data_IF_005370192278
#
_entry.id   IF_005370192278
#
_cell.length_a   1.000
_cell.length_b   1.000
_cell.length_c   1.000
_cell.angle_alpha   90.00
_cell.angle_beta   90.00
_cell.angle_gamma   90.00
#
_symmetry.space_group_name_H-M   'P 1'
#
loop_
_entity.id
_entity.type
_entity.pdbx_description
1 polymer ?
#
# COMPACT_ATOMS: atom_id res chain seq x y z
N UNK A 1 -6.34 -4.31 19.00
CA UNK A 1 -7.40 -3.56 18.75
C UNK A 1 -7.37 -2.48 17.65
N UNK A 2 -8.27 -2.64 16.52
CA UNK A 2 -8.38 -1.48 15.48
C UNK A 2 -8.74 -0.12 16.24
N UNK A 3 -7.56 0.63 15.76
CA UNK A 3 -7.87 2.00 16.05
C UNK A 3 -8.58 2.52 15.19
N UNK A 4 -9.82 3.85 16.07
CA UNK A 4 -10.37 4.77 15.75
C UNK A 4 -9.74 5.72 15.24
N UNK A 5 -9.06 6.22 13.76
CA UNK A 5 -8.40 7.48 13.68
C UNK A 5 -9.47 8.77 13.62
N UNK A 6 -9.62 9.48 14.73
CA UNK A 6 -10.75 10.59 14.48
C UNK A 6 -10.91 11.53 13.05
N UNK A 7 -12.04 11.67 12.69
CA UNK A 7 -12.43 12.38 11.60
C UNK A 7 -11.49 13.72 11.59
N UNK A 8 -10.91 14.30 10.57
CA UNK A 8 -9.74 14.99 10.00
C UNK A 8 -8.38 14.99 11.22
N UNK A 9 -8.08 13.67 11.22
CA UNK A 9 -6.59 13.39 11.18
C UNK A 9 -5.43 13.58 10.14
N UNK A 10 -4.53 14.50 10.91
CA UNK A 10 -3.46 14.93 10.28
C UNK A 10 -2.11 13.70 10.01
N UNK A 11 -1.56 13.42 9.13
CA UNK A 11 -1.00 12.51 8.62
C UNK A 11 0.59 12.72 8.53
N UNK A 12 1.74 13.04 8.90
CA UNK A 12 2.88 13.38 8.40
C UNK A 12 3.50 13.20 7.78
N UNK A 13 4.36 13.65 6.92
CA UNK A 13 5.39 12.81 5.78
C UNK A 13 6.95 12.73 6.28
N UNK A 14 7.55 11.53 7.16
CA UNK A 14 8.28 11.35 8.10
C UNK A 14 9.10 11.03 7.59
N UNK A 15 10.34 11.45 7.68
CA UNK A 15 11.53 10.82 6.32
C UNK A 15 11.92 9.67 7.10
N UNK A 16 12.39 8.81 6.30
CA UNK A 16 12.82 7.38 6.61
C UNK A 16 14.26 6.92 5.79
N UNK A 17 15.37 7.25 6.24
CA UNK A 17 16.38 7.32 5.27
C UNK A 17 16.18 8.31 4.35
N UNK A 18 17.00 7.91 3.02
CA UNK A 18 16.77 8.75 1.75
C UNK A 18 15.91 8.72 0.60
N UNK A 19 15.15 7.66 0.33
CA UNK A 19 14.09 6.79 -0.42
C UNK A 19 12.39 7.06 0.43
N UNK A 20 12.35 6.77 1.60
CA UNK A 20 11.27 6.62 1.98
C UNK A 20 10.22 7.51 2.99
N UNK A 21 9.11 7.84 2.58
CA UNK A 21 7.58 8.48 3.63
C UNK A 21 7.44 7.43 4.38
N UNK A 22 7.33 7.59 5.61
CA UNK A 22 6.43 6.81 6.68
C UNK A 22 5.38 8.02 6.64
N UNK A 23 3.74 7.83 6.67
CA UNK A 23 2.38 8.88 6.61
C UNK A 23 2.08 8.20 7.89
N UNK A 24 2.81 8.61 9.05
CA UNK A 24 2.36 8.48 10.58
C UNK A 24 1.82 9.72 11.48
N UNK A 25 1.25 9.55 12.36
CA UNK A 25 1.15 10.79 13.43
C UNK A 25 2.35 11.37 13.96
N UNK A 26 3.01 10.56 14.11
CA UNK A 26 4.27 11.26 15.02
C UNK A 26 5.70 10.00 14.36
N UNK A 27 6.70 11.17 13.95
CA UNK A 27 8.35 10.71 13.39
C UNK A 27 8.65 9.46 14.22
N UNK A 28 9.35 8.17 13.66
CA UNK A 28 9.65 7.27 14.50
C UNK A 28 8.61 6.26 15.41
N UNK A 29 7.82 6.88 14.92
CA UNK A 29 6.30 5.34 15.47
C UNK A 29 4.90 5.49 14.72
N UNK A 30 5.09 4.34 14.29
CA UNK A 30 4.18 3.57 13.66
C UNK A 30 2.47 4.10 14.27
N UNK A 31 1.70 4.30 14.00
CA UNK A 31 0.35 4.93 13.96
C UNK A 31 -0.45 3.49 14.37
N UNK A 32 -0.14 2.46 13.61
CA UNK A 32 -0.48 1.53 13.39
C UNK A 32 0.02 0.02 13.20
N UNK A 33 -0.65 -0.89 13.77
CA UNK A 33 0.18 -2.51 13.99
C UNK A 33 0.29 -2.52 12.00
N UNK A 34 -0.74 -2.02 11.56
CA UNK A 34 -0.44 -2.28 10.02
C UNK A 34 -0.23 -1.72 9.34
N UNK A 35 0.40 -1.33 7.75
CA UNK A 35 0.81 -0.66 6.99
C UNK A 35 0.56 -0.88 5.76
N UNK A 36 0.78 0.00 5.02
CA UNK A 36 0.20 -0.46 3.24
C UNK A 36 1.95 0.36 2.32
N UNK A 37 2.21 -0.43 1.90
CA UNK A 37 3.31 0.42 0.84
C UNK A 37 2.67 0.51 -0.44
N UNK A 38 3.09 1.55 -1.10
CA UNK A 38 2.65 1.88 -2.50
C UNK A 38 3.24 2.41 -3.20
N UNK A 39 4.53 1.62 -4.48
CA UNK A 39 5.24 1.45 -4.82
C UNK A 39 4.62 0.96 -6.72
N UNK A 40 6.05 1.53 -7.13
CA UNK A 40 6.37 0.21 -8.21
C UNK A 40 7.41 -0.53 -7.67
N UNK A 41 7.04 -1.75 -7.95
CA UNK A 41 7.68 -3.00 -7.82
C UNK A 41 8.26 -3.46 -9.37
N UNK A 42 9.51 -4.23 -9.19
CA UNK A 42 9.81 -5.01 -10.28
C UNK A 42 10.76 -6.22 -9.86
N UNK A 43 10.71 -7.65 -9.99
CA UNK A 43 10.85 -8.31 -9.51
C UNK A 43 12.59 -8.46 -9.58
N UNK A 44 13.55 -8.90 -8.86
CA UNK A 44 15.10 -8.66 -9.20
C UNK A 44 15.40 -10.00 -9.46
N UNK A 45 16.59 -10.24 -11.04
CA UNK A 45 16.97 -11.86 -10.98
C UNK A 45 17.69 -12.29 -10.14
N UNK A 46 17.26 -13.47 -9.52
CA UNK A 46 17.92 -14.03 -8.28
C UNK A 46 17.50 -15.37 -7.44
N UNK A 47 18.10 -16.34 -7.01
CA UNK A 47 17.36 -16.86 -5.80
C UNK A 47 16.59 -16.46 -4.71
N UNK A 48 15.82 -16.24 -4.41
CA UNK A 48 14.41 -16.13 -3.49
C UNK A 48 15.48 -16.62 -1.89
N UNK A 49 15.75 -15.40 -0.68
CA UNK A 49 15.80 -15.68 0.25
C UNK A 49 14.71 -16.17 1.18
N UNK A 50 15.18 -16.39 2.07
CA UNK A 50 14.24 -16.47 3.52
C UNK A 50 14.10 -15.42 4.13
N UNK A 51 12.72 -14.55 4.16
CA UNK A 51 12.78 -12.82 4.84
C UNK A 51 13.50 -13.12 6.57
N UNK A 52 14.30 -11.96 6.30
CA UNK A 52 15.14 -11.87 7.53
C UNK A 52 13.80 -10.88 8.46
N UNK A 53 12.45 -10.15 8.06
CA UNK A 53 11.83 -9.07 8.37
C UNK A 53 10.56 -10.27 9.62
N UNK A 54 10.75 -9.80 10.58
CA UNK A 54 9.87 -10.39 11.40
C UNK A 54 8.27 -9.36 11.13
N UNK A 55 7.85 -9.82 10.08
CA UNK A 55 6.83 -9.49 9.68
C UNK A 55 5.69 -9.77 8.87
N UNK A 56 4.68 -10.02 8.75
CA UNK A 56 3.67 -10.63 7.68
C UNK A 56 3.43 -10.05 6.51
N UNK A 57 3.03 -10.15 5.48
CA UNK A 57 3.51 -9.47 4.02
C UNK A 57 2.42 -10.30 3.52
N UNK A 58 1.30 -9.39 3.08
CA UNK A 58 0.55 -9.00 1.98
C UNK A 58 0.36 -8.57 0.78
N UNK A 59 -0.04 -9.35 -0.34
CA UNK A 59 0.61 -8.58 -1.82
C UNK A 59 -0.89 -8.76 -2.60
N UNK A 60 -0.97 -7.74 -3.01
CA UNK A 60 -2.33 -7.58 -4.10
C UNK A 60 -2.77 -7.82 -5.15
N UNK A 61 -0.87 -8.51 -5.59
CA UNK A 61 -0.47 -9.15 -7.07
C UNK A 61 -0.26 -10.52 -6.83
N UNK A 62 -0.03 -11.29 -7.43
CA UNK A 62 0.75 -12.68 -7.70
C UNK A 62 1.88 -12.06 -8.07
N UNK A 63 2.96 -12.89 -7.76
CA UNK A 63 4.28 -13.04 -8.21
C UNK A 63 4.41 -13.08 -9.81
N UNK A 64 5.01 -12.56 -11.06
CA UNK A 64 5.19 -12.14 -11.97
C UNK A 64 3.89 -11.68 -12.83
N UNK A 65 3.20 -10.96 -12.18
CA UNK A 65 2.14 -9.90 -12.62
C UNK A 65 2.57 -8.88 -12.76
N UNK A 66 1.92 -7.74 -13.20
CA UNK A 66 1.49 -6.49 -12.87
C UNK A 66 0.43 -6.20 -12.27
N UNK A 67 0.50 -5.33 -11.42
CA UNK A 67 -0.71 -4.64 -10.53
C UNK A 67 -1.52 -4.01 -11.90
N UNK A 68 -3.09 -4.78 -12.18
CA UNK A 68 -4.04 -3.74 -12.57
C UNK A 68 -4.70 -2.59 -12.26
N UNK A 69 -5.42 -1.96 -13.22
CA UNK A 69 -6.08 -0.99 -12.93
C UNK A 69 -5.65 0.06 -11.67
N UNK A 70 -4.76 0.42 -11.81
CA UNK A 70 -4.01 1.41 -10.97
C UNK A 70 -4.50 1.16 -9.64
N UNK A 71 -4.12 0.38 -8.79
CA UNK A 71 -4.70 0.03 -7.60
C UNK A 71 -4.61 1.33 -6.72
N UNK A 72 -5.36 2.15 -6.77
CA UNK A 72 -5.95 3.11 -5.98
C UNK A 72 -5.54 2.75 -4.21
N UNK A 73 -4.79 3.64 -3.74
CA UNK A 73 -4.16 3.05 -2.27
C UNK A 73 -5.70 3.29 -1.31
N UNK A 74 -6.20 4.05 -1.43
CA UNK A 74 -7.40 4.27 -0.82
C UNK A 74 -8.75 3.26 -0.72
N UNK A 75 -8.54 2.49 -2.08
CA UNK A 75 -9.28 1.06 -1.96
C UNK A 75 -8.76 0.06 -1.14
N UNK A 76 -6.78 0.29 -1.32
CA UNK A 76 -6.48 -1.09 -0.33
C UNK A 76 -6.50 -0.21 1.31
N UNK A 77 -6.10 0.44 1.64
CA UNK A 77 -6.15 1.19 2.83
C UNK A 77 -7.99 0.74 3.87
N UNK A 78 -8.88 1.32 2.82
CA UNK A 78 -9.84 0.80 3.34
C UNK A 78 -10.47 -0.78 3.47
N UNK A 79 -9.62 -1.41 2.83
CA UNK A 79 -10.31 -3.14 2.64
C UNK A 79 -11.40 -3.32 2.02
N UNK A 80 -11.24 -2.10 0.87
CA UNK A 80 -12.06 -3.06 -0.24
C UNK A 80 -11.86 -3.49 -1.40
N UNK A 81 -10.24 -3.75 -1.25
CA UNK A 81 -10.02 -4.82 -2.03
C UNK A 81 -9.31 -5.60 -1.43
N UNK A 82 -8.85 -7.53 -1.90
CA UNK A 82 -8.53 -7.97 -0.81
C UNK A 82 -7.06 -8.76 -1.41
N UNK A 83 -6.04 -8.80 -0.43
CA UNK A 83 -4.45 -9.35 -0.87
C UNK A 83 -4.78 -10.26 -1.80
N UNK A 84 -4.03 -11.08 -2.36
CA UNK A 84 -4.30 -12.26 -3.77
C UNK A 84 -3.18 -13.02 -2.64
N UNK A 85 -1.90 -12.67 -2.27
CA UNK A 85 -1.08 -13.92 -1.68
C UNK A 85 -1.07 -13.16 -0.48
N UNK A 86 -0.14 -13.86 0.66
CA UNK A 86 0.21 -13.58 1.93
C UNK A 86 1.59 -14.74 2.25
N UNK A 87 2.35 -13.88 2.53
CA UNK A 87 3.71 -14.89 3.28
C UNK A 87 4.02 -14.30 4.47
N UNK A 88 4.74 -15.57 4.64
CA UNK A 88 4.93 -15.77 6.05
C UNK A 88 6.35 -15.44 6.57
N UNK A 89 6.82 -15.46 7.89
CA UNK A 89 8.48 -15.58 7.91
C UNK A 89 8.95 -16.68 7.86
N UNK A 90 8.43 -17.66 7.37
CA UNK A 90 9.22 -19.05 6.75
C UNK A 90 9.25 -19.51 5.15
N UNK A 91 8.24 -18.46 4.80
CA UNK A 91 8.38 -18.27 3.37
C UNK A 91 9.52 -17.83 2.68
N UNK A 92 9.85 -18.35 1.75
CA UNK A 92 11.40 -17.75 0.19
C UNK A 92 10.48 -16.14 -0.15
N UNK A 93 11.37 -15.01 0.23
CA UNK A 93 10.97 -14.15 0.06
C UNK A 93 11.84 -13.57 -1.66
N UNK A 94 10.83 -13.15 -2.01
CA UNK A 94 11.60 -12.49 -3.86
C UNK A 94 11.70 -11.11 -3.30
N UNK A 95 12.93 -10.58 -3.80
CA UNK A 95 13.40 -8.99 -4.02
C UNK A 95 13.03 -8.61 -4.68
N UNK A 96 12.10 -7.03 -4.26
CA UNK A 96 11.66 -6.30 -5.52
C UNK A 96 12.68 -4.73 -5.75
N UNK A 97 12.82 -4.19 -6.75
CA UNK A 97 13.63 -3.04 -6.30
C UNK A 97 12.02 -1.53 -6.64
N UNK A 98 12.30 -1.38 -5.51
CA UNK A 98 11.02 -0.35 -5.46
C UNK A 98 11.46 0.84 -5.78
N UNK A 99 10.29 1.90 -6.61
CA UNK A 99 10.78 2.83 -7.17
C UNK A 99 9.11 3.50 -7.09
N UNK A 100 9.07 4.95 -7.31
CA UNK A 100 7.88 5.59 -7.80
C UNK A 100 8.08 6.78 -8.28
N UNK A 101 7.54 7.29 -9.17
CA UNK A 101 7.53 8.10 -9.90
C UNK A 101 6.45 8.79 -9.60
N UNK A 102 7.10 10.41 -8.81
CA UNK A 102 6.58 11.72 -8.36
C UNK A 102 6.72 12.40 -9.28
N UNK A 103 5.48 12.21 -10.84
CA UNK A 103 5.55 13.69 -11.80
C UNK A 103 4.89 13.14 -13.00
N UNK A 104 3.98 13.86 -13.53
CA UNK A 104 3.14 13.49 -14.82
C UNK A 104 2.43 12.48 -15.57
N UNK A 105 1.68 12.33 -14.55
CA UNK A 105 0.55 11.87 -14.76
C UNK A 105 -0.97 12.15 -14.10
N UNK A 106 -0.77 13.30 -14.35
CA UNK A 106 -1.94 14.31 -14.54
C UNK A 106 -1.37 14.38 -15.68
N UNK A 107 -2.06 13.90 -16.99
CA UNK A 107 -2.46 14.67 -18.43
C UNK A 107 -3.83 15.24 -17.98
N UNK A 108 -3.97 16.77 -18.40
CA UNK A 108 -4.31 17.62 -18.12
C UNK A 108 -5.77 17.76 -19.01
N UNK A 109 -5.84 16.47 -19.55
CA UNK A 109 -7.01 16.10 -20.34
C UNK A 109 -7.43 15.05 -19.91
N UNK A 110 -7.41 14.29 -19.01
CA UNK A 110 -8.21 12.77 -17.59
C UNK A 110 -9.05 13.73 -17.04
N UNK A 111 -10.37 13.34 -17.19
CA UNK A 111 -11.17 14.08 -16.41
C UNK A 111 -11.24 12.64 -15.17
N UNK A 112 -10.39 11.90 -15.41
CA UNK A 112 -10.65 10.58 -14.14
C UNK A 112 -9.38 9.97 -14.26
N UNK A 113 -8.38 10.75 -13.59
CA UNK A 113 -7.55 9.98 -12.98
C UNK A 113 -7.11 11.14 -11.50
N UNK A 114 -7.49 10.11 -10.72
CA UNK A 114 -7.30 11.00 -9.56
C UNK A 114 -6.17 10.64 -9.04
N UNK A 115 -4.73 11.14 -9.44
CA UNK A 115 -3.60 10.11 -8.68
C UNK A 115 -3.49 10.15 -7.57
N UNK A 116 -2.50 9.45 -6.68
CA UNK A 116 -2.01 9.85 -5.07
C UNK A 116 -1.68 11.15 -4.99
N UNK A 117 -2.12 12.05 -3.95
CA UNK A 117 -1.11 13.20 -4.28
C UNK A 117 -0.94 13.28 -2.34
N UNK A 118 0.14 13.53 -1.99
CA UNK A 118 0.51 13.84 -0.64
C UNK A 118 -0.29 14.39 0.48
N UNK A 119 -1.20 15.69 -0.38
CA UNK A 119 -2.15 16.23 0.88
C UNK A 119 -3.28 15.03 0.76
N UNK A 120 -3.56 14.40 -0.16
CA UNK A 120 -4.79 13.17 0.10
C UNK A 120 -4.26 12.53 1.07
N UNK A 121 -3.11 11.91 0.88
CA UNK A 121 -3.02 10.72 2.02
C UNK A 121 -2.29 11.50 3.58
N UNK A 122 -1.94 13.36 3.48
CA UNK A 122 -1.92 13.37 4.68
C UNK A 122 -3.61 13.54 5.69
N UNK A 123 -4.30 13.88 5.29
CA UNK A 123 -5.70 14.40 5.24
C UNK A 123 -6.72 13.52 5.37
N UNK A 124 -7.21 12.70 3.87
CA UNK A 124 -7.84 12.29 3.59
C UNK A 124 -8.24 10.62 3.45
N UNK A 125 -7.14 10.15 3.42
CA UNK A 125 -6.78 8.60 3.54
C UNK A 125 -7.37 7.48 4.31
N UNK A 126 -8.02 7.98 5.48
CA UNK A 126 -8.42 7.69 6.42
C UNK A 126 -9.89 8.19 6.85
N UNK A 127 -10.62 9.12 6.02
CA UNK A 127 -12.02 9.27 5.70
C UNK A 127 -13.11 8.83 4.93
N UNK A 128 -12.47 6.84 5.20
CA UNK A 128 -13.49 6.05 4.61
C UNK A 128 -14.71 5.86 4.32
N UNK A 129 -15.68 6.31 4.77
CA UNK A 129 -17.15 7.01 4.63
C UNK A 129 -17.17 7.99 3.04
N UNK A 130 -16.58 9.10 3.26
CA UNK A 130 -16.52 9.98 2.24
C UNK A 130 -15.94 9.25 1.08
N UNK A 131 -15.38 8.90 1.06
CA UNK A 131 -14.16 7.51 0.62
C UNK A 131 -15.68 6.60 -0.55
N UNK A 132 -16.24 5.87 0.34
CA UNK A 132 -16.56 4.77 -0.52
C UNK A 132 -18.31 5.62 -1.20
N UNK A 133 -18.79 6.66 -0.52
CA UNK A 133 -19.87 7.68 -0.60
C UNK A 133 -19.34 8.00 -2.36
N UNK A 134 -18.19 9.03 -2.45
CA UNK A 134 -18.23 9.77 -3.65
C UNK A 134 -17.28 9.43 -4.15
N UNK A 135 -16.61 8.76 -4.00
CA UNK A 135 -15.18 7.89 -4.91
C UNK A 135 -15.68 6.50 -5.62
N UNK A 136 -16.11 6.05 -4.72
CA UNK A 136 -16.79 4.68 -4.99
C UNK A 136 -17.98 4.60 -5.76
N UNK A 137 -18.94 5.77 -5.49
CA UNK A 137 -19.89 6.17 -5.73
C UNK A 137 -21.10 5.01 -5.27
N UNK A 138 -20.80 4.19 -4.32
CA UNK A 138 -21.49 3.21 -3.35
C UNK A 138 -22.95 4.10 -2.62
N UNK A 139 -23.88 3.04 -2.33
CA UNK A 139 -25.06 3.34 -1.85
C UNK A 139 -24.72 3.36 -0.24
N UNK A 140 -25.70 3.80 0.54
CA UNK A 140 -25.40 4.23 1.88
C UNK A 140 -25.38 2.84 2.89
N UNK A 141 -26.10 2.02 2.09
CA UNK A 141 -26.31 0.95 2.87
C UNK A 141 -25.19 -0.17 2.38
N UNK A 142 -24.50 -0.06 1.48
CA UNK A 142 -23.16 -0.74 1.65
C UNK A 142 -21.61 -0.32 2.05
N UNK A 143 -22.17 1.11 1.82
CA UNK A 143 -21.23 1.82 2.84
C UNK A 143 -21.19 2.00 4.29
N UNK A 144 -22.26 1.41 5.00
CA UNK A 144 -22.60 1.11 6.22
C UNK A 144 -22.23 -0.07 6.65
N UNK A 145 -22.62 -0.99 5.27
CA UNK A 145 -22.25 -2.47 5.78
C UNK A 145 -20.40 -2.45 5.91
N UNK A 146 -19.93 -1.83 4.78
CA UNK A 146 -18.40 -1.71 4.43
C UNK A 146 -17.70 -1.57 6.25
N UNK A 147 -18.34 -0.06 7.05
CA UNK A 147 -18.43 0.10 7.95
C UNK A 147 -18.35 -0.38 9.41
N UNK A 148 -19.39 -1.41 9.23
CA UNK A 148 -19.64 -2.05 10.44
C UNK A 148 -18.89 -3.34 10.94
N UNK A 149 -18.72 -3.69 8.99
CA UNK A 149 -17.64 -5.35 9.22
C UNK A 149 -16.45 -4.60 9.92
N UNK A 150 -15.90 -3.54 9.56
CA UNK A 150 -14.18 -2.86 9.38
C UNK A 150 -14.58 -2.67 11.13
N UNK A 151 -15.90 -2.13 11.67
CA UNK A 151 -15.97 -1.14 13.17
C UNK A 151 -15.99 -0.38 12.70
N UNK A 152 -15.29 0.21 11.56
CA UNK A 152 -15.10 2.24 11.39
C UNK A 152 -13.41 2.07 11.55
N UNK A 153 -13.14 0.41 11.59
CA UNK A 153 -11.48 0.44 12.08
C UNK A 153 -10.24 0.06 11.00
N UNK A 154 -10.14 0.14 9.74
CA UNK A 154 -9.56 -0.40 8.93
C UNK A 154 -8.58 1.05 8.85
N UNK A 155 -7.21 1.24 9.79
CA UNK A 155 -6.33 2.26 9.25
C UNK A 155 -5.26 1.30 9.49
N UNK A 156 -4.38 1.83 8.22
CA UNK A 156 -2.91 1.67 7.90
C UNK A 156 -2.20 2.78 7.89
N UNK A 157 -0.68 2.73 8.03
CA UNK A 157 0.19 3.43 7.64
C UNK A 157 0.60 3.74 6.31
N UNK A 158 0.65 4.46 5.52
CA UNK A 158 1.18 4.34 4.40
C UNK A 158 2.61 4.99 4.15
N UNK A 159 3.14 3.86 3.25
CA UNK A 159 4.86 3.67 2.99
C UNK A 159 4.68 4.47 1.46
N UNK A 160 5.24 5.23 1.42
CA UNK A 160 5.60 5.99 -0.24
C UNK A 160 7.06 5.89 -0.40
N UNK A 161 6.89 5.00 -1.57
CA UNK A 161 9.05 5.75 -1.99
C UNK A 161 9.14 6.76 -2.74
N UNK A 162 10.18 7.55 -2.21
CA UNK A 162 10.45 8.56 -3.46
C UNK A 162 11.41 8.50 -3.88
N UNK A 163 11.45 8.42 -5.74
CA UNK A 163 12.62 8.29 -6.64
C UNK A 163 12.74 9.71 -6.73
N UNK A 164 14.04 9.79 -5.85
CA UNK A 164 14.59 11.20 -6.43
C UNK A 164 15.19 11.02 -7.20
N UNK A 165 15.43 11.68 -8.67
CA UNK A 165 16.17 11.84 -9.91
C UNK A 165 17.50 11.68 -9.72
N UNK A 166 18.18 11.01 -8.18
CA UNK A 166 19.61 10.77 -8.55
C UNK A 166 19.74 9.76 -7.18
N UNK A 167 20.00 8.30 -7.22
CA UNK A 167 20.08 7.12 -6.16
C UNK A 167 19.47 5.88 -7.03
N UNK A 168 20.60 4.91 -6.34
CA UNK A 168 19.65 3.88 -6.53
C UNK A 168 18.62 3.47 -5.72
N UNK A 169 17.55 2.83 -6.39
CA UNK A 169 16.11 2.62 -5.83
C UNK A 169 16.45 1.57 -4.60
N UNK A 170 15.57 1.58 -3.48
CA UNK A 170 15.95 0.57 -2.44
C UNK A 170 15.13 -0.61 -3.16
N UNK A 171 15.82 -1.92 -2.63
CA UNK A 171 15.01 -3.36 -2.39
C UNK A 171 14.06 -2.82 -1.52
N UNK A 172 13.20 -3.72 -1.29
CA UNK A 172 12.00 -4.13 -0.54
C UNK A 172 12.22 -4.64 0.35
N UNK A 173 13.25 -5.34 1.06
CA UNK A 173 13.68 -5.88 2.50
C UNK A 173 14.68 -4.54 3.00
N UNK A 174 15.22 -3.87 2.20
CA UNK A 174 15.90 -2.62 2.41
C UNK A 174 15.01 -1.64 2.94
N UNK A 175 13.86 -1.38 2.13
CA UNK A 175 12.63 -0.67 2.37
C UNK A 175 12.53 -1.04 4.00
N UNK A 176 12.08 -2.44 4.36
CA UNK A 176 11.47 -2.52 5.66
C UNK A 176 12.57 -2.94 6.66
N UNK A 177 13.77 -2.89 6.41
CA UNK A 177 15.08 -2.91 7.29
C UNK A 177 15.02 -1.28 8.06
N UNK A 178 14.95 -0.43 6.76
CA UNK A 178 15.19 1.03 7.13
C UNK A 178 13.69 1.37 8.47
N UNK A 179 12.60 1.31 7.78
CA UNK A 179 11.77 1.39 8.47
C UNK A 179 12.16 0.69 9.73
N UNK A 180 12.22 -0.67 10.37
CA UNK A 180 12.09 -1.18 11.75
C UNK A 180 13.39 -0.22 12.34
N UNK A 181 14.48 -0.31 12.06
CA UNK A 181 15.65 0.71 11.92
C UNK A 181 15.19 1.91 12.58
N UNK A 182 13.77 3.05 12.25
CA UNK A 182 14.00 3.87 12.62
C UNK A 182 12.48 4.36 13.43
N UNK A 183 12.66 2.78 14.08
CA UNK A 183 11.34 2.28 14.88
C UNK A 183 10.04 2.15 14.65
N UNK A 184 9.72 1.93 13.22
CA UNK A 184 8.47 1.52 12.36
C UNK A 184 8.61 -0.12 12.75
N UNK A 185 7.58 -0.57 14.04
CA UNK A 185 7.72 -1.89 13.99
C UNK A 185 6.15 -2.34 13.73
N UNK A 186 5.92 -2.57 12.18
CA UNK A 186 4.47 -3.40 11.53
C UNK A 186 4.74 -4.40 12.01
N UNK A 187 3.33 -5.50 12.34
CA UNK A 187 3.13 -6.35 12.49
C UNK A 187 2.81 -7.07 11.14
N UNK A 188 1.67 -6.41 10.02
CA UNK A 188 0.99 -7.07 9.10
C UNK A 188 2.06 -5.68 7.97
N UNK A 189 2.62 -5.83 6.55
CA UNK A 189 2.35 -4.83 5.61
C UNK A 189 2.22 -5.26 4.57
N UNK A 190 0.82 -4.36 3.97
CA UNK A 190 0.35 -4.74 2.75
C UNK A 190 1.39 -3.83 1.53
N UNK A 191 0.91 -5.07 0.66
CA UNK A 191 2.18 -4.55 -0.78
C UNK A 191 1.36 -3.92 -1.85
N UNK A 192 1.45 -2.98 -2.01
CA UNK A 192 0.22 -2.45 -3.59
C UNK A 192 1.87 -1.99 -4.62
N UNK A 193 1.56 -2.78 -5.02
CA UNK A 193 3.17 -2.56 -6.07
C UNK A 193 2.88 -4.33 -7.07
N UNK A 194 3.88 -3.82 -8.54
CA UNK A 194 3.53 -4.70 -9.50
C UNK A 194 4.79 -5.67 -8.98
N UNK A 195 4.35 -6.85 -9.73
CA UNK A 195 5.67 -8.35 -9.01
C UNK A 195 5.95 -8.63 -10.64
N UNK A 196 5.76 -7.97 -11.32
CA UNK A 196 6.29 -8.27 -12.77
C UNK A 196 7.88 -8.45 -12.66
N UNK A 197 8.75 -9.35 -13.85
CA UNK A 197 9.91 -9.62 -13.65
C UNK A 197 10.30 -8.32 -14.29
N UNK A 198 12.19 -7.83 -13.53
CA UNK A 198 12.75 -6.76 -13.98
C UNK A 198 12.66 -6.85 -15.69
N UNK A 199 13.72 -7.99 -15.87
CA UNK A 199 14.48 -8.82 -17.24
C UNK A 199 13.61 -9.73 -17.42
N UNK A 200 12.03 -9.48 -17.64
CA UNK A 200 11.18 -11.04 -18.17
C UNK A 200 10.59 -10.58 -18.79
N UNK A 201 9.38 -11.48 -19.51
CA UNK A 201 7.76 -11.28 -19.94
C UNK A 201 7.13 -11.60 -19.00
N UNK A 202 6.20 -10.35 -18.61
CA UNK A 202 5.26 -10.48 -17.94
C UNK A 202 4.30 -11.24 -17.86
N UNK A 203 3.87 -12.42 -16.83
CA UNK A 203 2.64 -13.16 -17.26
C UNK A 203 1.43 -12.78 -17.36
N UNK A 204 1.30 -11.25 -17.05
CA UNK A 204 -0.27 -10.54 -18.07
C UNK A 204 -0.28 -9.32 -16.76
N UNK A 205 -1.63 -8.63 -16.76
CA UNK A 205 -1.76 -8.12 -16.15
C UNK A 205 -3.00 -8.68 -14.93
N UNK A 206 -3.04 -8.31 -13.52
CA UNK A 206 -4.07 -8.38 -12.44
C UNK A 206 -4.60 -7.40 -12.13
N UNK A 207 -6.29 -7.29 -12.20
CA UNK A 207 -7.12 -6.56 -11.91
C UNK A 207 -7.69 -7.01 -10.32
N UNK A 208 -7.76 -5.91 -9.35
CA UNK A 208 -7.71 -6.18 -8.24
C UNK A 208 -8.96 -6.50 -7.64
N UNK A 209 -9.02 -7.87 -6.50
CA UNK A 209 -10.42 -8.52 -6.18
C UNK A 209 -11.11 -7.58 -5.55
N UNK A 210 -12.16 -7.22 -5.28
CA UNK A 210 -13.51 -6.11 -4.92
C UNK A 210 -13.66 -6.95 -3.65
N UNK A 211 -13.56 -6.54 -2.72
CA UNK A 211 -14.38 -7.42 -1.58
C UNK A 211 -16.16 -8.32 -1.22
N UNK A 212 -16.76 -7.42 -2.42
CA UNK A 212 -17.67 -7.83 -2.81
C UNK A 212 -18.02 -9.70 -3.01
N UNK A 213 -17.05 -9.90 -3.53
CA UNK A 213 -17.00 -11.77 -3.38
C UNK A 213 -17.04 -12.46 -2.53
N UNK A 214 -17.01 -11.81 -0.98
CA UNK A 214 -17.11 -12.70 -0.09
C UNK A 214 -17.92 -12.56 1.51
N UNK A 215 -19.13 -11.61 1.34
CA UNK A 215 -20.55 -11.61 1.80
C UNK A 215 -20.83 -13.15 2.13
N UNK A 216 -19.94 -14.20 1.66
CA UNK A 216 -20.82 -15.27 1.95
C UNK A 216 -19.86 -16.68 2.55
N UNK A 217 -18.81 -16.25 2.75
CA UNK A 217 -17.75 -17.58 3.49
C UNK A 217 -17.13 -17.11 4.58
#
# INVERSE_FOLDING_TARGET
MPMTVPENSVFLANTVGSHIYAWTKQAGKATSKYALISAHGAEKSGTPKRSKTNVNLKFFVERGYTQGGATDIRKAVSGYVRPREATTLNDLAYEYTLSKYQGRHQSENSTHQSGETYGYISKHMHDLRTYYRDVLNLDETTVRQFLSQHKGQIQMDVITIRNRKSGTAPTFSEAILLLQGAGYNYETIFCSFCRGYENGTKLGQQEPINTEDCILS
#
